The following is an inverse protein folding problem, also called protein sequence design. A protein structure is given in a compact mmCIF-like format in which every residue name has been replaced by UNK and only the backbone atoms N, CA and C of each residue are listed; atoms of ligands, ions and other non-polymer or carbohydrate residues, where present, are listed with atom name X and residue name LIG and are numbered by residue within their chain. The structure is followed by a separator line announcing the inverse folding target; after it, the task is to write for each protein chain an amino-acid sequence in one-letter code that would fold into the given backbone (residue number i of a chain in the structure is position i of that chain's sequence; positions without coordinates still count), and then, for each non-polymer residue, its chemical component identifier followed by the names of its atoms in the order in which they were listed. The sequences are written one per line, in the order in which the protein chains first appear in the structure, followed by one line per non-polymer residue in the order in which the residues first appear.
data_IF_416382342035
#
_entry.id   IF_416382342035
#
_cell.length_a   1.000
_cell.length_b   1.000
_cell.length_c   1.000
_cell.angle_alpha   90.00
_cell.angle_beta   90.00
_cell.angle_gamma   90.00
#
_symmetry.space_group_name_H-M   'P 1'
#
loop_
_entity.id
_entity.type
_entity.pdbx_description
1 polymer ?
#
# COMPACT_ATOMS: atom_id res chain seq x y z
N UNK A 1 -9.90 -12.94 10.29
CA UNK A 1 -9.13 -12.94 9.11
C UNK A 1 -7.68 -12.31 9.39
N UNK A 2 -7.66 -11.15 9.85
CA UNK A 2 -6.66 -10.49 10.50
C UNK A 2 -5.75 -11.17 10.99
N UNK A 3 -5.71 -12.15 12.13
CA UNK A 3 -4.72 -13.18 12.52
C UNK A 3 -4.08 -13.80 11.20
N UNK A 4 -4.81 -14.34 10.71
CA UNK A 4 -3.81 -15.37 9.16
C UNK A 4 -3.09 -14.34 8.44
N UNK A 5 -3.38 -13.17 8.06
CA UNK A 5 -2.71 -11.83 7.52
C UNK A 5 -1.14 -11.62 8.16
N UNK A 6 -1.61 -11.41 9.48
CA UNK A 6 -0.09 -11.08 10.31
C UNK A 6 0.57 -11.72 10.45
N UNK A 7 0.33 -13.30 10.68
CA UNK A 7 0.92 -14.51 10.57
C UNK A 7 2.11 -14.36 9.31
N UNK A 8 1.15 -14.33 8.39
CA UNK A 8 1.71 -14.55 6.85
C UNK A 8 2.60 -13.54 6.93
N UNK A 9 2.54 -11.85 7.16
CA UNK A 9 3.47 -10.92 7.33
C UNK A 9 4.33 -11.29 8.21
N UNK A 10 4.94 -11.62 9.19
CA UNK A 10 5.74 -12.38 9.90
C UNK A 10 6.48 -13.34 9.17
N UNK A 11 5.93 -14.40 8.82
CA UNK A 11 6.92 -14.80 7.80
C UNK A 11 7.47 -14.24 6.93
N UNK A 12 6.90 -13.51 6.24
CA UNK A 12 7.53 -12.39 5.21
C UNK A 12 8.55 -11.45 5.21
N UNK A 13 8.42 -10.97 6.35
CA UNK A 13 9.98 -10.67 7.35
C UNK A 13 10.99 -11.15 6.91
N UNK A 14 11.33 -12.74 6.58
CA UNK A 14 12.50 -13.50 5.95
C UNK A 14 12.93 -12.68 5.00
N UNK A 15 11.83 -12.18 3.81
CA UNK A 15 12.13 -11.96 2.46
C UNK A 15 12.17 -10.50 1.89
N UNK A 16 11.41 -9.46 2.80
CA UNK A 16 11.71 -8.29 2.53
C UNK A 16 12.03 -7.25 3.98
N UNK A 17 12.80 -6.54 3.64
CA UNK A 17 12.32 -5.22 5.31
C UNK A 17 11.42 -4.30 5.21
N UNK A 18 10.49 -4.17 4.17
CA UNK A 18 9.29 -3.53 4.34
C UNK A 18 7.49 -4.18 3.51
N UNK A 19 7.35 -4.59 4.37
CA UNK A 19 5.66 -4.88 3.69
C UNK A 19 4.73 -4.03 3.83
N UNK A 20 3.36 -4.08 2.49
CA UNK A 20 2.39 -3.26 2.27
C UNK A 20 0.84 -4.11 2.47
N UNK A 21 -0.11 -3.91 3.63
CA UNK A 21 -1.30 -3.77 3.10
C UNK A 21 -1.70 -3.03 2.75
N UNK A 22 -3.07 -3.77 2.12
CA UNK A 22 -3.89 -2.97 1.98
C UNK A 22 -5.41 -4.05 2.52
N UNK A 23 -6.49 -3.16 3.19
CA UNK A 23 -7.31 -3.81 3.52
C UNK A 23 -8.63 -3.13 3.82
N UNK A 24 -10.03 -3.79 3.73
CA UNK A 24 -10.90 -3.25 3.26
C UNK A 24 -11.94 -3.65 4.28
N UNK A 25 -12.82 -2.97 5.40
CA UNK A 25 -13.44 -3.69 6.10
C UNK A 25 -14.48 -4.34 6.36
N UNK A 26 -15.10 -4.25 5.04
CA UNK A 26 -16.16 -4.85 4.59
C UNK A 26 -15.67 -6.02 3.29
N UNK A 27 -14.60 -5.81 3.15
CA UNK A 27 -14.20 -7.34 2.01
C UNK A 27 -14.01 -8.21 2.62
N UNK A 28 -14.28 -9.57 2.01
CA UNK A 28 -13.50 -10.76 2.44
C UNK A 28 -11.80 -11.17 2.08
N UNK A 29 -10.88 -9.85 1.89
CA UNK A 29 -9.53 -10.10 1.92
C UNK A 29 -9.10 -8.89 2.10
N UNK A 30 -7.32 -8.86 1.84
CA UNK A 30 -6.48 -8.29 2.06
C UNK A 30 -5.46 -8.26 0.55
N UNK A 31 -4.71 -7.70 0.57
CA UNK A 31 -3.95 -7.44 -0.64
C UNK A 31 -2.62 -6.70 0.56
N UNK A 32 -1.23 -8.25 0.00
CA UNK A 32 -0.41 -8.11 0.62
C UNK A 32 0.77 -7.63 -0.04
N UNK A 33 1.40 -6.77 -0.44
CA UNK A 33 2.73 -6.96 -1.22
C UNK A 33 4.44 -6.28 -0.58
N UNK A 34 4.95 -6.57 -1.06
CA UNK A 34 6.44 -6.38 -0.88
C UNK A 34 7.55 -5.96 -2.17
N UNK A 35 8.70 -5.45 -2.24
CA UNK A 35 9.42 -5.11 -3.15
C UNK A 35 11.03 -5.99 -2.79
N UNK A 36 11.48 -6.46 -3.49
CA UNK A 36 12.52 -7.53 -3.97
C UNK A 36 13.42 -7.57 -5.60
N UNK A 37 14.07 -7.48 -5.12
CA UNK A 37 15.01 -7.59 -6.60
C UNK A 37 14.98 -7.15 -7.39
N UNK A 38 14.19 -5.98 -7.35
CA UNK A 38 13.50 -5.13 -8.81
C UNK A 38 12.21 -5.86 -8.96
N UNK A 39 11.40 -6.68 -8.79
CA UNK A 39 10.07 -7.53 -8.14
C UNK A 39 9.53 -6.75 -7.31
N UNK A 40 7.49 -6.42 -7.34
CA UNK A 40 7.00 -6.49 -6.96
C UNK A 40 6.11 -8.09 -6.54
N UNK A 41 6.13 -8.19 -5.72
CA UNK A 41 5.42 -9.76 -5.14
C UNK A 41 4.04 -9.43 -4.61
N UNK A 42 3.13 -10.16 -4.93
CA UNK A 42 2.25 -9.57 -4.54
C UNK A 42 0.86 -10.74 -4.01
N UNK A 43 0.26 -10.67 -3.26
CA UNK A 43 -0.31 -11.78 -2.29
C UNK A 43 -1.67 -11.71 -2.03
N UNK A 44 -3.03 -12.12 -2.64
CA UNK A 44 -4.48 -11.97 -1.70
C UNK A 44 -4.79 -12.86 -1.10
N UNK A 45 -4.95 -12.32 0.39
CA UNK A 45 -5.38 -12.93 1.69
C UNK A 45 -6.69 -13.44 2.14
N UNK A 46 -7.50 -13.86 1.99
CA UNK A 46 -8.95 -14.33 2.28
C UNK A 46 -9.22 -15.10 3.85
N UNK A 47 -9.98 -15.55 3.82
CA UNK A 47 -10.25 -16.13 5.12
C UNK A 47 -10.28 -17.60 5.13
N UNK A 48 -10.21 -18.34 4.00
CA UNK A 48 -10.03 -19.66 3.57
C UNK A 48 -8.59 -19.90 2.91
N UNK A 49 -8.25 -18.93 1.81
CA UNK A 49 -6.78 -19.05 1.03
C UNK A 49 -5.89 -18.18 0.89
N UNK A 50 -4.45 -18.21 0.81
CA UNK A 50 -3.81 -17.15 0.41
C UNK A 50 -3.24 -17.72 -1.31
N UNK A 51 -3.66 -16.29 -2.36
CA UNK A 51 -3.35 -17.08 -3.25
C UNK A 51 -2.32 -16.16 -3.61
N UNK A 52 -0.72 -16.52 -4.22
CA UNK A 52 0.53 -15.62 -4.97
C UNK A 52 0.36 -15.73 -6.13
N UNK A 53 0.18 -14.44 -6.30
CA UNK A 53 0.47 -13.83 -7.85
C UNK A 53 1.96 -14.25 -8.61
N UNK A 54 2.11 -14.15 -9.92
CA UNK A 54 3.41 -14.27 -10.22
C UNK A 54 4.00 -12.80 -9.98
N UNK A 55 5.72 -12.38 -9.66
CA UNK A 55 6.55 -11.59 -10.07
C UNK A 55 6.18 -10.27 -10.83
N UNK A 56 6.12 -8.81 -10.31
CA UNK A 56 5.96 -8.35 -11.66
C UNK A 56 7.14 -7.45 -11.60
N UNK A 57 7.74 -7.03 -12.68
CA UNK A 57 8.73 -6.36 -12.80
C UNK A 57 8.54 -5.01 -12.31
N UNK A 58 8.96 -4.15 -11.26
CA UNK A 58 8.36 -3.46 -11.21
C UNK A 58 9.11 -2.29 -10.33
N UNK A 59 10.17 -0.69 -10.41
CA UNK A 59 11.20 -0.63 -9.43
C UNK A 59 10.23 0.26 -8.14
N UNK A 60 11.23 0.22 -7.60
CA UNK A 60 11.49 0.47 -5.74
C UNK A 60 11.18 1.28 -5.52
N UNK A 61 10.12 2.17 -5.26
CA UNK A 61 10.12 3.73 -5.39
C UNK A 61 10.40 3.94 -3.77
N UNK A 62 11.90 4.63 -3.51
CA UNK A 62 12.27 4.64 -1.75
C UNK A 62 11.44 5.88 -1.26
N UNK A 63 10.65 5.82 -0.28
CA UNK A 63 10.47 6.23 0.98
C UNK A 63 11.00 6.50 1.98
N UNK A 64 11.91 8.19 2.21
CA UNK A 64 11.92 8.48 3.45
C UNK A 64 11.34 8.10 4.63
N UNK A 65 11.44 7.43 6.03
CA UNK A 65 10.85 7.43 6.86
C UNK A 65 10.73 8.71 7.92
N UNK A 66 10.88 9.86 7.63
CA UNK A 66 10.30 11.51 8.18
C UNK A 66 9.36 11.35 7.52
N UNK A 67 9.49 11.69 5.74
CA UNK A 67 8.02 11.54 5.26
C UNK A 67 6.84 10.60 5.22
N UNK A 68 6.95 9.36 6.30
CA UNK A 68 6.15 8.45 6.13
C UNK A 68 4.84 9.46 7.59
N UNK A 69 5.55 10.08 8.40
CA UNK A 69 4.95 10.22 9.67
C UNK A 69 3.47 11.39 9.57
N UNK A 70 3.37 12.16 8.14
CA UNK A 70 2.29 13.30 8.03
C UNK A 70 1.16 12.07 7.42
N UNK A 71 1.59 10.70 7.20
CA UNK A 71 0.25 10.28 6.26
C UNK A 71 0.39 9.22 7.11
N UNK A 72 0.55 8.71 8.03
CA UNK A 72 0.70 7.82 9.55
C UNK A 72 0.26 8.44 10.47
N UNK A 73 0.11 9.81 10.74
CA UNK A 73 0.22 10.14 12.22
C UNK A 73 -1.48 9.75 12.70
N UNK A 74 -1.36 9.54 14.09
CA UNK A 74 -2.18 8.78 14.73
C UNK A 74 -3.44 9.46 14.99
N UNK A 75 -2.74 11.23 15.31
CA UNK A 75 -3.54 12.22 15.67
C UNK A 75 -5.10 12.69 15.02
N UNK A 76 -5.95 12.63 15.79
CA UNK A 76 -7.02 13.55 15.73
C UNK A 76 -7.56 14.39 14.66
N UNK A 77 -6.48 15.51 14.72
CA UNK A 77 -6.25 16.47 13.61
C UNK A 77 -5.36 15.91 12.53
N UNK A 78 -5.27 15.03 12.24
CA UNK A 78 -4.50 14.83 10.74
C UNK A 78 -5.45 14.88 10.01
N UNK A 79 -4.87 16.07 9.04
CA UNK A 79 -5.33 16.82 7.91
C UNK A 79 -4.34 16.26 6.69
N UNK A 80 -4.74 15.14 6.04
CA UNK A 80 -4.27 14.86 4.95
C UNK A 80 -4.72 14.65 4.11
N UNK A 81 -5.05 15.05 2.99
CA UNK A 81 -6.13 14.93 1.94
C UNK A 81 -5.86 13.21 1.59
N UNK A 82 -6.68 12.62 1.54
CA UNK A 82 -7.12 10.90 1.19
C UNK A 82 -6.23 10.44 2.14
N UNK A 83 -5.78 10.96 3.31
CA UNK A 83 -5.15 10.07 4.09
C UNK A 83 -5.62 10.66 6.06
N UNK A 84 -7.37 9.90 5.99
CA UNK A 84 -8.07 10.65 7.44
C UNK A 84 -7.41 9.43 8.11
N UNK A 85 -7.63 10.08 9.33
CA UNK A 85 -7.51 9.08 11.01
C UNK A 85 -8.90 8.02 10.73
N UNK A 86 -8.61 6.66 11.46
CA UNK A 86 -8.87 5.29 11.08
C UNK A 86 -10.51 5.70 11.26
N UNK A 87 -11.30 5.26 9.94
CA UNK A 87 -12.44 5.45 9.98
C UNK A 87 -12.71 4.09 9.55
N UNK A 88 -14.04 3.59 9.44
CA UNK A 88 -14.45 2.42 8.93
C UNK A 88 -14.62 2.35 7.42
N UNK A 89 -13.63 1.26 7.09
CA UNK A 89 -13.56 1.82 5.28
C UNK A 89 -12.31 0.48 4.73
N UNK A 90 -11.62 1.52 3.98
CA UNK A 90 -10.01 0.95 3.35
C UNK A 90 -8.66 1.71 4.64
N UNK A 91 -7.80 0.78 4.51
CA UNK A 91 -6.45 1.35 4.91
C UNK A 91 -5.27 0.57 4.54
N UNK A 92 -4.10 1.78 4.55
CA UNK A 92 -3.27 0.95 4.18
C UNK A 92 -2.20 0.96 5.43
N UNK A 93 -1.72 -0.28 6.17
CA UNK A 93 -0.97 -0.72 6.58
C UNK A 93 0.72 -0.74 6.28
N UNK A 94 1.68 -0.24 6.77
CA UNK A 94 3.16 -0.67 6.46
C UNK A 94 3.93 -1.05 8.17
N UNK A 95 4.61 -2.14 7.23
CA UNK A 95 5.20 -3.14 8.37
C UNK A 95 6.47 -2.81 7.74
N UNK A 96 7.39 -2.29 8.79
CA UNK A 96 8.61 -2.49 9.05
C UNK A 96 9.28 -3.83 9.73
N UNK A 97 10.14 -4.34 9.01
CA UNK A 97 11.44 -5.19 9.59
C UNK A 97 11.95 -5.13 11.20
N UNK A 98 11.78 -5.49 12.52
CA UNK A 98 12.10 -5.13 13.64
C UNK A 98 11.89 -3.51 13.55
N UNK A 99 10.56 -3.01 13.42
CA UNK A 99 9.80 -1.52 13.54
C UNK A 99 8.34 -1.77 14.07
N UNK A 100 7.81 -0.24 13.94
CA UNK A 100 6.81 -0.13 14.43
C UNK A 100 6.03 -0.11 13.15
N UNK A 101 4.80 -1.04 13.00
CA UNK A 101 4.20 -0.77 12.06
C UNK A 101 3.25 0.58 11.87
N UNK A 102 3.26 1.35 10.96
CA UNK A 102 2.32 2.05 10.59
C UNK A 102 0.90 1.79 9.73
N UNK A 103 -0.35 2.90 10.18
CA UNK A 103 -1.70 2.38 9.43
C UNK A 103 -2.05 3.27 9.36
N UNK A 104 -2.76 3.62 8.25
CA UNK A 104 -3.75 4.96 8.05
C UNK A 104 -4.85 4.26 7.33
N UNK A 105 -6.36 5.17 7.59
CA UNK A 105 -7.25 5.09 6.67
C UNK A 105 -6.67 5.89 5.44
N UNK A 106 -7.85 5.22 3.94
CA UNK A 106 -6.98 5.73 2.97
C UNK A 106 -8.65 6.06 2.49
N UNK A 107 -8.87 7.08 1.37
CA UNK A 107 -9.78 7.19 0.08
C UNK A 107 -8.93 6.92 -0.63
N UNK A 108 -9.80 5.55 -1.34
CA UNK A 108 -8.96 5.73 -2.38
C UNK A 108 -9.55 6.02 -3.74
N UNK A 109 -10.46 6.39 -3.75
CA UNK A 109 -11.13 7.13 -4.97
C UNK A 109 -10.39 7.97 -5.11
N UNK A 110 -10.04 9.13 -3.24
CA UNK A 110 -9.31 10.34 -3.40
C UNK A 110 -7.81 10.62 -3.90
N UNK A 111 -7.38 9.09 -3.63
CA UNK A 111 -6.11 8.95 -3.87
C UNK A 111 -5.75 8.84 -5.41
N UNK A 112 -6.65 8.05 -6.51
CA UNK A 112 -6.75 7.87 -7.94
C UNK A 112 -7.04 9.02 -8.94
N UNK A 113 -7.73 10.12 -8.17
CA UNK A 113 -8.72 11.13 -8.64
C UNK A 113 -7.30 12.51 -8.35
N UNK A 114 -6.01 12.12 -8.03
CA UNK A 114 -4.95 13.67 -7.77
C UNK A 114 -3.80 13.00 -8.34
N UNK A 115 -3.03 14.37 -8.86
CA UNK A 115 -1.80 14.18 -8.87
C UNK A 115 -0.50 14.53 -7.91
N UNK A 116 0.28 13.88 -7.36
CA UNK A 116 1.03 14.00 -6.47
C UNK A 116 2.41 13.86 -6.51
N UNK A 117 3.51 14.60 -5.65
CA UNK A 117 5.27 14.74 -5.96
C UNK A 117 5.16 13.50 -6.17
N UNK A 118 6.29 13.09 -7.25
CA UNK A 118 7.04 11.83 -7.35
C UNK A 118 7.81 11.63 -6.20
N UNK A 119 7.97 10.28 -5.45
CA UNK A 119 8.66 9.87 -4.49
C UNK A 119 8.17 10.48 -3.06
N UNK A 120 6.76 10.44 -3.54
CA UNK A 120 5.61 10.44 -2.30
C UNK A 120 5.40 9.54 -1.78
N UNK A 121 4.36 9.50 -0.85
CA UNK A 121 3.78 8.00 -0.41
C UNK A 121 2.76 7.67 -1.20
N UNK A 122 1.56 8.71 -1.58
CA UNK A 122 0.36 8.47 -2.72
C UNK A 122 1.10 7.77 -3.80
N UNK A 123 1.94 9.12 -4.35
CA UNK A 123 2.43 8.33 -5.78
C UNK A 123 2.82 7.18 -5.54
N UNK A 124 4.08 6.66 -4.78
CA UNK A 124 4.00 5.10 -4.71
C UNK A 124 3.01 4.21 -4.37
N UNK A 125 2.19 4.45 -3.82
CA UNK A 125 0.84 3.99 -3.75
C UNK A 125 0.08 3.44 -4.88
N UNK A 126 0.06 4.66 -5.74
CA UNK A 126 -0.52 4.57 -6.89
C UNK A 126 0.18 3.91 -8.00
N UNK A 127 1.32 3.89 -7.96
CA UNK A 127 2.37 3.51 -8.75
C UNK A 127 2.31 1.60 -8.33
N UNK A 128 2.31 1.46 -7.40
CA UNK A 128 2.10 -0.31 -6.70
C UNK A 128 1.15 -0.75 -7.38
N UNK A 129 -0.12 0.07 -7.03
CA UNK A 129 -1.57 -0.22 -7.27
C UNK A 129 -1.57 -0.28 -8.97
N UNK A 130 -0.89 0.40 -9.57
CA UNK A 130 -1.66 -0.06 -11.21
C UNK A 130 -0.57 -1.11 -12.05
N UNK A 131 1.02 -1.24 -10.98
CA UNK A 131 1.37 -2.43 -11.69
C UNK A 131 0.61 -3.74 -11.44
N UNK A 132 0.43 -3.58 -10.02
CA UNK A 132 -0.71 -4.59 -9.70
C UNK A 132 -2.37 -4.90 -10.25
N UNK A 133 -2.38 -3.87 -11.42
CA UNK A 133 -3.69 -3.79 -12.03
C UNK A 133 -5.12 -3.92 -11.06
N UNK A 134 -4.64 -3.48 -9.85
CA UNK A 134 -5.96 -3.72 -8.91
C UNK A 134 -7.19 -2.63 -8.89
N UNK A 135 -7.08 -1.50 -10.40
CA UNK A 135 -8.16 -0.16 -10.17
C UNK A 135 -7.85 -0.51 -11.69
N UNK A 136 -9.20 -0.74 -12.42
CA UNK A 136 -9.14 -0.97 -13.74
C UNK A 136 -9.73 0.29 -14.33
N UNK A 137 -9.54 1.26 -13.77
CA UNK A 137 -9.87 2.72 -14.63
C UNK A 137 -9.08 3.48 -13.89
N UNK A 138 -7.89 3.01 -13.61
CA UNK A 138 -6.44 4.30 -13.11
C UNK A 138 -5.54 3.85 -14.20
N UNK A 139 -5.62 5.07 -14.95
CA UNK A 139 -4.37 4.97 -15.81
C UNK A 139 -2.85 5.70 -15.30
N UNK A 140 -1.84 5.23 -14.87
CA UNK A 140 -1.11 5.57 -14.01
C UNK A 140 0.07 6.54 -15.03
N UNK A 141 0.58 5.98 -16.27
CA UNK A 141 0.90 6.54 -16.73
C UNK A 141 0.38 8.05 -17.92
N UNK A 142 -1.09 8.49 -18.22
CA UNK A 142 -1.66 9.09 -18.12
C UNK A 142 -1.97 10.16 -17.31
N UNK A 143 -1.74 10.12 -15.96
CA UNK A 143 -1.81 11.39 -14.98
C UNK A 143 -0.15 11.71 -14.95
N UNK A 144 1.20 10.67 -15.47
CA UNK A 144 2.28 11.21 -14.78
C UNK A 144 2.81 11.27 -15.94
N UNK A 145 2.41 11.43 -17.52
CA UNK A 145 3.19 11.71 -18.83
C UNK A 145 2.87 13.40 -18.66
N UNK A 146 3.92 13.96 -17.85
CA UNK A 146 3.62 15.42 -18.47
C UNK A 146 4.37 15.37 -19.71
N UNK A 147 3.81 15.40 -20.89
CA UNK A 147 4.11 15.83 -22.20
C UNK A 147 5.76 16.58 -22.17
N UNK A 148 6.50 15.81 -22.69
CA UNK A 148 7.55 16.66 -23.16
C UNK A 148 7.60 17.57 -24.43
#
# INVERSE_FOLDING_TARGET
MQKRADRFIEKTYRKADTIYKYSVAFNNFNIVWYHKDGYLYKYRISPHMIKKYEPIVAENIFISKSSLSKYFDESIYKNVECFYHLLDGASIDIYFKNGKNLRSSIDIDCLFGQKYPVNSIPYKLQYDFSKMGQFVDFNFEDLYQDNH
#
